data_IF_741453612093
#
_entry.id   IF_741453612093
#
_cell.length_a   1.000
_cell.length_b   1.000
_cell.length_c   1.000
_cell.angle_alpha   90.00
_cell.angle_beta   90.00
_cell.angle_gamma   90.00
#
_symmetry.space_group_name_H-M   'P 1'
#
loop_
_entity.id
_entity.type
_entity.pdbx_description
1 polymer ?
#
# COMPACT_ATOMS: atom_id res chain seq x y z
N UNK A 1 -28.67 -19.63 0.25
CA UNK A 1 -27.53 -19.12 -0.40
C UNK A 1 -26.80 -18.36 0.48
N UNK A 2 -25.76 -18.92 0.97
CA UNK A 2 -24.60 -18.50 1.78
C UNK A 2 -24.06 -16.62 1.30
N UNK A 3 -25.05 -15.61 2.01
CA UNK A 3 -24.18 -13.80 1.95
C UNK A 3 -22.28 -14.66 2.33
N UNK A 4 -21.65 -14.11 1.05
CA UNK A 4 -20.24 -14.35 1.10
C UNK A 4 -20.15 -12.56 1.70
N UNK A 5 -20.23 -12.75 2.76
CA UNK A 5 -19.67 -10.91 3.35
C UNK A 5 -18.37 -10.73 2.11
N UNK A 6 -18.37 -10.22 1.12
CA UNK A 6 -17.23 -9.81 0.25
C UNK A 6 -16.92 -9.02 1.34
N UNK A 7 -15.51 -9.33 1.49
CA UNK A 7 -14.64 -8.53 2.68
C UNK A 7 -13.64 -7.47 1.45
N UNK A 8 -14.94 -6.36 0.95
CA UNK A 8 -14.72 -5.57 0.31
C UNK A 8 -13.31 -4.99 0.60
N UNK A 9 -12.42 -4.43 -0.54
CA UNK A 9 -11.59 -4.19 -0.57
C UNK A 9 -12.03 -2.94 0.10
N UNK A 10 -11.68 -1.94 1.30
CA UNK A 10 -11.87 -0.47 2.02
C UNK A 10 -10.29 -0.02 1.71
N UNK A 11 -9.91 -0.08 0.44
CA UNK A 11 -8.75 0.07 -0.21
C UNK A 11 -9.44 1.90 -0.35
N UNK A 12 -9.39 2.65 0.50
CA UNK A 12 -10.09 4.25 0.44
C UNK A 12 -9.03 4.51 -0.48
N UNK A 13 -9.76 4.38 -1.34
CA UNK A 13 -9.38 5.33 -2.98
C UNK A 13 -8.72 6.48 -2.50
N UNK A 14 -7.47 7.25 -2.21
CA UNK A 14 -6.82 8.32 -1.98
C UNK A 14 -7.85 9.21 -3.33
N UNK A 15 -8.64 10.20 -3.00
CA UNK A 15 -8.72 11.06 -3.81
C UNK A 15 -7.83 11.68 -3.88
N UNK A 16 -7.13 12.12 -5.33
CA UNK A 16 -6.13 12.99 -5.70
C UNK A 16 -7.04 14.43 -5.92
N UNK A 17 -7.22 15.19 -4.98
CA UNK A 17 -7.81 16.30 -5.10
C UNK A 17 -6.48 17.56 -5.67
N UNK A 18 -6.22 17.42 -7.06
CA UNK A 18 -5.18 18.41 -7.98
C UNK A 18 -5.61 20.01 -6.99
N UNK A 19 -5.04 20.30 -5.84
CA UNK A 19 -4.79 21.54 -5.31
C UNK A 19 -4.02 22.40 -6.76
N UNK A 20 -5.29 23.44 -7.16
CA UNK A 20 -4.66 24.12 -7.99
C UNK A 20 -4.96 25.28 -7.23
N UNK A 21 -3.27 25.76 -6.65
CA UNK A 21 -3.50 27.23 -5.98
C UNK A 21 -4.12 28.65 -6.54
N UNK A 22 -5.03 28.79 -5.78
CA UNK A 22 -5.38 30.37 -5.96
C UNK A 22 -5.54 30.39 -3.98
N UNK A 23 -4.99 31.65 -3.93
CA UNK A 23 -5.04 32.46 -2.47
C UNK A 23 -5.97 33.20 -3.34
N UNK A 24 -7.02 33.09 -1.95
CA UNK A 24 -7.63 34.02 -1.66
C UNK A 24 -9.08 33.80 -0.29
N UNK A 25 -8.82 34.36 0.74
CA UNK A 25 -9.62 34.06 1.46
C UNK A 25 -10.88 34.70 1.37
N UNK A 26 -11.96 34.00 1.97
CA UNK A 26 -13.60 34.24 1.63
C UNK A 26 -13.99 32.89 2.81
N UNK A 27 -14.50 33.60 3.91
CA UNK A 27 -15.27 32.58 4.38
C UNK A 27 -16.81 31.81 3.73
N UNK A 28 -16.93 31.13 3.62
CA UNK A 28 -17.99 30.40 3.01
C UNK A 28 -18.67 29.42 4.15
N UNK A 29 -19.65 29.33 4.48
CA UNK A 29 -19.98 29.04 5.49
C UNK A 29 -20.15 27.68 4.44
N UNK A 30 -20.36 26.34 4.96
CA UNK A 30 -19.89 25.15 4.53
C UNK A 30 -21.49 24.56 4.28
N UNK A 31 -22.05 25.14 2.91
CA UNK A 31 -23.44 23.89 2.71
C UNK A 31 -23.10 22.61 2.34
N UNK A 32 -23.30 21.46 3.17
CA UNK A 32 -22.93 20.21 3.46
C UNK A 32 -23.46 19.70 1.89
N UNK A 33 -22.65 19.86 0.74
CA UNK A 33 -23.49 18.85 -0.17
C UNK A 33 -23.18 17.58 -0.15
N UNK A 34 -24.90 16.81 0.02
CA UNK A 34 -24.47 15.25 0.45
C UNK A 34 -23.47 14.76 -0.68
N UNK A 35 -22.18 13.93 -0.02
CA UNK A 35 -21.46 13.07 -0.91
C UNK A 35 -21.30 12.50 -1.53
N UNK A 36 -22.76 12.31 -2.11
CA UNK A 36 -23.77 10.58 -2.75
C UNK A 36 -23.34 11.21 -4.09
N UNK A 37 -22.65 12.23 -5.23
CA UNK A 37 -22.94 12.53 -6.46
C UNK A 37 -21.54 12.74 -7.36
N UNK A 38 -20.35 12.58 -6.49
CA UNK A 38 -19.19 12.56 -7.02
C UNK A 38 -18.51 11.41 -7.26
N UNK A 39 -18.98 11.09 -8.70
CA UNK A 39 -18.15 9.73 -9.48
C UNK A 39 -17.14 9.52 -8.71
N UNK A 40 -16.69 8.76 -8.32
CA UNK A 40 -15.03 7.45 -7.88
C UNK A 40 -14.73 6.99 -9.21
N UNK A 41 -14.11 7.47 -9.78
CA UNK A 41 -13.44 6.44 -10.97
C UNK A 41 -12.42 5.37 -9.86
N UNK A 42 -12.01 4.32 -10.55
CA UNK A 42 -10.55 3.57 -9.88
C UNK A 42 -9.79 3.45 -11.24
N UNK A 43 -8.62 3.69 -11.03
CA UNK A 43 -7.79 2.22 -11.83
C UNK A 43 -6.51 1.84 -11.54
N UNK A 44 -6.52 0.66 -11.40
CA UNK A 44 -5.56 -0.64 -11.30
C UNK A 44 -4.79 -1.35 -12.64
N UNK A 45 -3.58 -1.82 -12.46
CA UNK A 45 -2.60 -2.35 -13.04
C UNK A 45 -3.23 -4.17 -12.33
N UNK A 46 -3.42 -4.96 -13.50
CA UNK A 46 -3.15 -6.26 -13.51
C UNK A 46 -2.82 -6.98 -14.42
N UNK A 47 -1.79 -7.79 -14.33
CA UNK A 47 -1.19 -8.89 -15.73
C UNK A 47 -1.11 -7.48 -17.10
N UNK A 48 -0.39 -6.64 -16.42
CA UNK A 48 0.04 -5.42 -17.66
C UNK A 48 -1.12 -5.03 -18.42
N UNK A 49 -2.59 -5.17 -17.94
CA UNK A 49 -3.23 -4.28 -18.59
C UNK A 49 -4.30 -3.68 -17.13
N UNK A 50 -4.68 -2.07 -18.02
CA UNK A 50 -4.93 -1.26 -16.95
C UNK A 50 -6.46 -1.59 -16.79
N UNK A 51 -7.24 -1.66 -15.61
CA UNK A 51 -8.58 -1.50 -15.30
C UNK A 51 -9.54 -0.07 -14.80
N UNK A 52 -10.33 0.38 -15.36
CA UNK A 52 -10.56 1.77 -15.08
C UNK A 52 -12.07 1.46 -14.74
N UNK A 53 -12.99 1.74 -14.13
CA UNK A 53 -14.18 1.95 -13.64
C UNK A 53 -14.35 3.06 -12.48
N UNK A 54 -15.97 3.18 -12.54
CA UNK A 54 -16.88 4.15 -12.10
C UNK A 54 -17.15 3.11 -10.80
N UNK A 55 -17.48 3.57 -9.64
CA UNK A 55 -18.36 2.93 -8.72
C UNK A 55 -18.88 3.27 -8.04
N UNK A 56 -19.83 2.68 -7.40
CA UNK A 56 -20.92 3.18 -6.28
C UNK A 56 -20.53 2.46 -4.95
N UNK A 57 -20.79 3.41 -4.10
CA UNK A 57 -21.06 2.34 -2.73
C UNK A 57 -22.75 1.89 -2.43
N UNK A 58 -22.56 0.48 -2.00
CA UNK A 58 -23.60 -0.04 -1.13
C UNK A 58 -23.82 0.26 0.33
N UNK A 59 -24.88 -0.19 0.59
CA UNK A 59 -25.67 0.67 1.91
C UNK A 59 -24.54 0.15 3.34
N UNK A 60 -23.78 -0.71 2.67
CA UNK A 60 -22.52 -1.47 3.84
C UNK A 60 -20.89 -0.97 3.74
N UNK A 61 -21.24 0.06 2.64
CA UNK A 61 -20.07 0.65 2.37
C UNK A 61 -19.15 -0.01 1.27
N UNK A 62 -19.66 -0.93 0.57
CA UNK A 62 -19.00 -1.79 -0.22
C UNK A 62 -18.79 -0.96 -1.67
N UNK A 63 -17.57 -1.30 -2.62
CA UNK A 63 -17.90 -1.12 -3.59
C UNK A 63 -18.01 -1.77 -4.82
N UNK A 64 -18.90 -1.34 -5.54
CA UNK A 64 -19.92 -1.82 -6.63
C UNK A 64 -19.27 -1.52 -7.82
N UNK A 65 -18.35 -1.93 -8.81
CA UNK A 65 -17.76 -1.36 -10.06
C UNK A 65 -19.17 -1.43 -11.12
N UNK A 66 -19.22 -0.33 -11.72
CA UNK A 66 -20.19 0.07 -13.25
C UNK A 66 -19.69 -0.86 -14.30
N UNK A 67 -18.23 -1.19 -14.29
CA UNK A 67 -17.96 -1.86 -15.06
C UNK A 67 -17.84 -3.00 -15.13
N UNK A 68 -18.32 -3.96 -15.85
CA UNK A 68 -18.89 -5.81 -15.23
C UNK A 68 -17.47 -6.58 -15.33
N UNK A 69 -16.48 -6.33 -16.25
CA UNK A 69 -15.00 -6.90 -16.40
C UNK A 69 -13.92 -6.29 -15.31
N UNK A 70 -13.98 -5.24 -15.16
CA UNK A 70 -13.46 -4.58 -13.55
C UNK A 70 -14.06 -5.38 -12.83
N UNK A 71 -15.52 -5.11 -12.33
CA UNK A 71 -16.14 -6.10 -11.20
C UNK A 71 -15.17 -7.35 -11.27
N UNK A 72 -15.77 -8.44 -12.25
CA UNK A 72 -15.83 -9.47 -12.02
C UNK A 72 -13.74 -9.82 -11.77
N UNK A 73 -13.20 -8.72 -12.13
CA UNK A 73 -11.32 -8.99 -12.00
C UNK A 73 -11.23 -8.59 -10.48
N UNK A 74 -11.81 -7.91 -10.20
CA UNK A 74 -11.83 -7.29 -8.47
C UNK A 74 -12.27 -8.51 -7.80
N UNK A 75 -13.32 -8.79 -7.88
CA UNK A 75 -14.07 -9.91 -6.95
C UNK A 75 -12.83 -11.43 -7.32
N UNK A 76 -12.05 -11.79 -8.45
CA UNK A 76 -11.17 -12.72 -8.64
C UNK A 76 -9.70 -12.33 -7.56
N UNK A 77 -9.43 -10.77 -7.40
CA UNK A 77 -8.30 -10.27 -6.64
C UNK A 77 -8.53 -11.09 -5.42
N UNK A 78 -9.88 -10.37 -5.07
CA UNK A 78 -10.20 -10.45 -3.52
C UNK A 78 -10.44 -11.81 -3.22
N UNK A 79 -10.54 -13.42 -4.01
CA UNK A 79 -10.87 -14.16 -3.79
C UNK A 79 -9.38 -15.18 -3.54
N UNK A 80 -7.67 -14.31 -3.87
CA UNK A 80 -6.69 -14.79 -3.87
C UNK A 80 -6.08 -14.47 -2.69
N UNK A 81 -5.60 -15.23 -1.63
CA UNK A 81 -5.14 -15.09 -0.20
C UNK A 81 -3.50 -14.74 -0.57
N UNK A 82 -2.80 -15.08 -1.45
CA UNK A 82 -1.81 -14.89 -1.19
C UNK A 82 -1.42 -13.34 -2.69
N UNK A 83 -2.67 -12.84 -2.96
CA UNK A 83 -2.45 -11.57 -3.33
C UNK A 83 -1.26 -10.53 -3.21
N UNK A 84 -0.61 -9.92 -3.74
CA UNK A 84 0.42 -8.97 -3.26
C UNK A 84 -0.38 -7.42 -4.56
N UNK A 85 -0.54 -6.53 -3.73
CA UNK A 85 -1.55 -5.44 -3.66
C UNK A 85 0.23 -4.26 -3.79
N UNK A 86 0.77 -3.64 -5.28
CA UNK A 86 2.10 -2.91 -5.21
C UNK A 86 1.55 -1.87 -5.32
N UNK A 87 1.78 0.06 -4.15
CA UNK A 87 1.31 0.89 -4.51
C UNK A 87 2.94 1.81 -4.96
N UNK A 88 2.81 2.15 -5.83
CA UNK A 88 3.94 3.17 -6.73
C UNK A 88 3.49 4.43 -7.58
N UNK A 89 3.87 5.57 -6.96
CA UNK A 89 3.53 6.86 -7.37
C UNK A 89 2.24 6.95 -8.02
N UNK A 90 0.94 6.55 -7.04
CA UNK A 90 -0.60 7.04 -7.46
C UNK A 90 -1.14 5.53 -8.23
N UNK A 91 -0.27 4.80 -8.47
CA UNK A 91 -0.79 3.74 -9.12
C UNK A 91 -0.79 2.34 -8.34
N UNK A 92 -1.99 1.71 -8.25
CA UNK A 92 -1.89 0.41 -7.56
C UNK A 92 -1.78 -0.56 -8.60
N UNK A 93 -1.34 -1.73 -8.22
CA UNK A 93 -0.81 -2.70 -9.68
C UNK A 93 -0.79 -4.07 -8.21
N UNK A 94 -1.18 -5.04 -8.73
CA UNK A 94 -1.71 -6.51 -8.73
C UNK A 94 -0.90 -7.26 -9.42
N UNK A 95 -0.31 -8.26 -8.37
CA UNK A 95 0.62 -9.88 -8.55
C UNK A 95 -0.21 -11.01 -7.80
N UNK A 96 -0.66 -12.22 -8.70
CA UNK A 96 -1.11 -13.20 -8.64
C UNK A 96 -0.38 -13.99 -6.96
N UNK A 97 0.99 -13.55 -6.72
CA UNK A 97 2.10 -14.26 -5.87
C UNK A 97 3.24 -13.28 -5.64
N UNK A 98 3.76 -13.43 -4.98
CA UNK A 98 5.19 -12.88 -4.03
C UNK A 98 6.31 -13.52 -5.18
N UNK A 99 6.12 -14.26 -5.85
CA UNK A 99 7.20 -14.57 -6.87
C UNK A 99 7.10 -14.03 -8.77
N UNK A 100 5.35 -13.64 -8.71
CA UNK A 100 5.60 -12.43 -9.67
C UNK A 100 5.93 -11.12 -9.61
N UNK A 101 5.39 -10.78 -8.54
CA UNK A 101 5.99 -9.84 -7.94
C UNK A 101 7.27 -9.58 -7.91
N UNK A 102 7.85 -10.53 -7.58
CA UNK A 102 10.34 -10.92 -7.83
C UNK A 102 10.49 -10.03 -8.68
N UNK A 103 9.75 -11.15 -10.01
CA UNK A 103 10.00 -10.66 -11.24
C UNK A 103 10.16 -9.32 -11.68
N UNK A 104 9.05 -8.41 -11.44
CA UNK A 104 9.16 -7.00 -11.50
C UNK A 104 10.19 -6.17 -11.22
N UNK A 105 10.63 -6.58 -10.12
CA UNK A 105 11.67 -5.68 -9.17
C UNK A 105 12.96 -5.62 -9.39
N UNK A 106 13.30 -6.91 -10.71
CA UNK A 106 14.45 -6.93 -11.03
C UNK A 106 15.47 -7.42 -10.10
N UNK A 107 15.33 -8.13 -9.25
CA UNK A 107 16.20 -8.11 -8.04
C UNK A 107 16.78 -9.42 -8.61
N UNK A 108 17.81 -9.01 -9.44
CA UNK A 108 19.64 -9.51 -9.59
C UNK A 108 19.86 -9.46 -8.56
N UNK A 109 20.04 -11.02 -8.16
CA UNK A 109 20.39 -11.23 -6.23
C UNK A 109 21.94 -11.13 -6.07
N UNK A 110 22.06 -10.21 -6.82
CA UNK A 110 24.03 -9.92 -7.02
C UNK A 110 24.36 -8.74 -6.16
N UNK A 111 23.27 -7.88 -5.41
CA UNK A 111 23.77 -6.94 -4.33
C UNK A 111 24.59 -7.15 -3.66
N UNK A 112 25.84 -6.50 -3.72
CA UNK A 112 27.16 -6.37 -2.22
C UNK A 112 26.30 -6.08 -0.85
N UNK A 113 27.10 -6.84 0.02
CA UNK A 113 26.46 -6.55 1.39
C UNK A 113 26.52 -5.15 1.92
N UNK A 114 27.28 -3.99 0.96
CA UNK A 114 26.99 -2.44 1.72
C UNK A 114 25.82 -1.78 1.28
N UNK A 115 25.28 -2.20 0.35
CA UNK A 115 23.54 -2.46 0.41
C UNK A 115 22.73 -2.17 0.91
N UNK A 116 22.71 -3.15 1.64
CA UNK A 116 21.83 -3.53 2.76
C UNK A 116 21.71 -3.00 3.84
N UNK A 117 22.13 -2.25 4.45
CA UNK A 117 22.18 -0.74 5.61
C UNK A 117 21.39 0.29 5.66
N UNK A 118 20.84 0.25 4.37
CA UNK A 118 20.32 1.92 3.77
C UNK A 118 18.97 2.36 4.36
N UNK A 119 17.85 1.50 4.38
CA UNK A 119 16.60 1.30 4.43
C UNK A 119 16.28 1.07 5.84
N UNK A 120 15.44 2.28 6.21
CA UNK A 120 14.47 1.91 7.57
C UNK A 120 13.35 2.39 7.41
N UNK A 121 12.53 1.40 8.53
CA UNK A 121 10.91 2.13 9.09
C UNK A 121 10.87 2.23 10.36
N UNK A 122 10.04 2.88 10.76
CA UNK A 122 9.24 3.69 11.91
C UNK A 122 8.13 3.38 11.81
N UNK A 123 7.60 2.23 12.67
CA UNK A 123 6.21 1.75 12.59
C UNK A 123 5.33 2.31 13.77
N UNK A 124 4.08 2.60 13.95
CA UNK A 124 3.51 3.79 14.79
C UNK A 124 2.29 2.70 14.60
N UNK A 125 1.61 2.49 16.24
CA UNK A 125 0.64 2.20 16.90
C UNK A 125 -0.69 2.88 16.21
N UNK A 126 -0.85 3.89 16.51
CA UNK A 126 -1.89 4.97 16.17
C UNK A 126 -1.23 5.49 14.98
N UNK A 127 -2.56 6.60 14.47
CA UNK A 127 -2.48 7.31 13.02
C UNK A 127 -1.57 8.61 13.03
N UNK A 128 -1.56 8.93 12.30
CA UNK A 128 -0.45 10.42 11.70
C UNK A 128 0.92 10.14 12.74
N UNK A 129 1.12 8.94 12.47
CA UNK A 129 2.73 8.68 13.17
C UNK A 129 2.51 8.66 14.68
N UNK A 130 1.35 8.32 15.70
CA UNK A 130 1.16 8.78 16.84
C UNK A 130 1.66 7.43 17.65
N UNK A 131 1.39 7.09 18.99
CA UNK A 131 1.44 6.09 19.80
C UNK A 131 2.98 5.58 20.06
N UNK A 132 2.84 4.09 20.38
CA UNK A 132 4.48 3.27 20.60
C UNK A 132 5.02 2.96 19.04
N UNK A 133 6.01 3.82 19.05
CA UNK A 133 6.91 3.52 17.73
C UNK A 133 8.21 1.86 18.04
N UNK A 134 7.89 1.52 16.54
CA UNK A 134 8.57 0.13 16.37
C UNK A 134 10.02 1.06 15.05
N UNK A 135 10.77 0.87 15.49
CA UNK A 135 12.14 1.47 14.57
C UNK A 135 13.03 0.47 13.92
N UNK A 136 12.83 0.17 12.89
CA UNK A 136 13.95 -1.25 12.52
C UNK A 136 14.24 -0.92 10.81
N UNK A 137 15.49 -1.82 10.93
CA UNK A 137 16.47 -1.47 9.72
C UNK A 137 15.68 -2.04 8.84
N UNK A 138 16.74 -2.25 7.63
CA UNK A 138 16.00 -3.64 6.70
C UNK A 138 16.38 -4.95 7.35
N UNK A 139 15.46 -5.78 6.39
CA UNK A 139 16.10 -7.22 7.02
C UNK A 139 14.53 -7.99 7.00
N UNK A 140 14.20 -8.87 7.82
CA UNK A 140 13.14 -10.14 7.41
C UNK A 140 12.46 -9.87 9.08
N UNK A 141 11.44 -9.89 9.31
CA UNK A 141 11.13 -9.60 10.42
C UNK A 141 9.46 -10.93 10.81
N UNK A 142 9.27 -12.38 10.53
CA UNK A 142 8.63 -13.27 10.09
C UNK A 142 7.93 -12.99 11.52
N UNK A 143 8.19 -12.29 12.25
CA UNK A 143 6.95 -12.29 13.50
C UNK A 143 6.69 -11.15 14.49
N UNK A 144 6.53 -10.14 14.32
CA UNK A 144 6.12 -9.11 14.68
C UNK A 144 5.85 -8.97 16.64
N UNK A 145 5.11 -10.35 16.79
CA UNK A 145 4.95 -10.60 18.14
C UNK A 145 5.93 -10.24 18.93
N UNK A 146 7.12 -10.80 18.88
CA UNK A 146 8.66 -10.74 19.00
C UNK A 146 8.98 -8.96 19.45
N UNK A 147 8.19 -8.29 18.53
CA UNK A 147 8.34 -6.72 18.78
C UNK A 147 7.46 -6.16 19.30
N UNK A 148 5.75 -6.80 20.28
CA UNK A 148 5.13 -6.41 20.38
C UNK A 148 4.07 -5.52 19.67
N UNK A 149 4.06 -6.02 18.73
CA UNK A 149 3.80 -4.81 17.32
C UNK A 149 2.31 -5.75 16.57
N UNK A 150 2.70 -7.08 16.61
CA UNK A 150 1.78 -7.66 15.73
C UNK A 150 0.22 -7.52 16.34
N UNK A 151 -0.61 -7.03 14.67
CA UNK A 151 -1.79 -6.59 14.80
C UNK A 151 -1.91 -5.32 15.24
N UNK A 152 -1.37 -3.89 15.15
CA UNK A 152 -1.22 -2.79 15.66
C UNK A 152 -0.34 -2.16 15.06
N UNK A 153 -0.25 -2.10 13.97
CA UNK A 153 0.52 -0.79 13.04
C UNK A 153 -0.69 0.06 12.46
N UNK A 154 -0.84 1.14 12.61
CA UNK A 154 -1.95 1.75 12.12
C UNK A 154 -1.08 3.09 11.15
N UNK A 155 0.26 3.42 11.33
CA UNK A 155 0.93 3.99 10.27
C UNK A 155 2.54 4.02 10.53
N UNK A 156 3.43 4.23 9.08
CA UNK A 156 4.53 4.71 9.09
C UNK A 156 5.69 5.16 8.17
N UNK A 157 6.99 5.52 8.48
CA UNK A 157 7.53 6.37 7.71
C UNK A 157 9.02 5.51 7.18
N UNK A 158 8.83 5.36 6.40
CA UNK A 158 10.11 4.51 6.07
C UNK A 158 11.10 5.46 5.07
N UNK A 159 12.32 5.35 4.79
CA UNK A 159 13.50 6.06 3.46
C UNK A 159 14.59 5.18 4.23
N UNK A 160 15.19 5.19 2.58
CA UNK A 160 16.34 4.56 1.84
C UNK A 160 17.44 5.76 1.46
N UNK A 161 18.78 6.18 1.64
CA UNK A 161 19.51 7.00 1.70
C UNK A 161 20.42 6.53 0.19
N UNK A 162 20.57 7.14 -0.65
CA UNK A 162 22.48 5.98 -1.61
C UNK A 162 22.02 4.67 -1.67
N UNK A 163 20.79 4.38 -2.54
CA UNK A 163 20.63 2.88 -2.88
C UNK A 163 21.36 2.56 -3.94
N UNK A 164 22.46 2.12 -3.85
CA UNK A 164 23.76 2.26 -4.44
C UNK A 164 23.57 1.14 -6.03
N UNK A 165 24.36 1.89 -7.14
CA UNK A 165 24.30 1.27 -8.41
C UNK A 165 24.48 -0.53 -8.23
N UNK A 166 24.19 -1.47 -8.78
CA UNK A 166 22.67 -1.14 -9.39
C UNK A 166 21.25 -1.95 -8.64
N UNK A 167 20.79 -1.03 -8.05
CA UNK A 167 20.29 -1.62 -6.72
C UNK A 167 18.54 -1.46 -7.46
N UNK A 168 18.17 -2.80 -7.22
CA UNK A 168 16.86 -3.29 -7.06
C UNK A 168 15.87 -2.10 -6.44
N UNK A 169 14.86 -2.23 -6.61
CA UNK A 169 13.90 -1.51 -5.93
C UNK A 169 13.84 -1.69 -4.39
N UNK A 170 13.36 -0.46 -3.74
CA UNK A 170 13.61 -0.74 -2.23
C UNK A 170 11.99 -0.68 -1.96
N UNK A 171 11.55 -1.54 -1.04
CA UNK A 171 10.08 -1.66 -0.88
C UNK A 171 10.14 -2.04 0.89
N UNK A 172 8.89 -1.65 1.54
CA UNK A 172 8.26 -1.68 2.90
C UNK A 172 7.34 -2.93 2.03
N UNK A 173 7.30 -4.22 2.71
CA UNK A 173 6.72 -5.20 2.47
C UNK A 173 5.51 -5.18 4.06
N UNK A 174 4.46 -5.32 3.74
CA UNK A 174 3.21 -5.85 5.01
C UNK A 174 2.68 -6.82 4.77
N UNK A 175 2.75 -8.08 5.51
CA UNK A 175 2.19 -9.24 5.15
C UNK A 175 0.72 -9.52 6.32
N UNK A 176 0.20 -10.02 5.94
CA UNK A 176 -1.17 -10.13 7.05
C UNK A 176 -0.63 -11.08 8.06
N UNK A 177 -0.30 -12.21 7.92
CA UNK A 177 0.22 -13.43 8.29
C UNK A 177 1.48 -13.15 8.98
N UNK A 178 1.87 -14.25 9.68
CA UNK A 178 3.36 -14.64 10.18
C UNK A 178 4.07 -15.29 9.24
N UNK A 179 5.50 -14.95 9.19
CA UNK A 179 6.29 -15.92 8.09
C UNK A 179 6.30 -15.46 6.96
N UNK A 180 5.64 -14.36 6.69
CA UNK A 180 5.47 -13.57 5.25
C UNK A 180 4.04 -14.15 4.06
N UNK A 181 3.28 -15.01 5.34
CA UNK A 181 1.96 -15.00 5.10
C UNK A 181 0.82 -14.59 4.56
N UNK A 182 0.12 -14.73 3.98
CA UNK A 182 -1.44 -13.90 3.54
C UNK A 182 -0.90 -13.25 2.59
N UNK A 183 -1.92 -12.25 2.32
CA UNK A 183 -2.01 -11.05 1.39
C UNK A 183 -0.95 -9.97 1.65
N UNK A 184 -0.11 -9.62 0.88
CA UNK A 184 0.96 -8.70 0.73
C UNK A 184 0.74 -7.31 0.37
N UNK A 185 1.49 -6.43 1.02
CA UNK A 185 1.17 -4.96 0.70
C UNK A 185 2.08 -4.23 0.30
N UNK A 186 2.74 -4.28 -0.49
CA UNK A 186 4.13 -3.98 -1.10
C UNK A 186 4.38 -2.23 -1.29
N UNK A 187 4.90 -1.24 -0.47
CA UNK A 187 5.04 0.06 -0.89
C UNK A 187 6.61 0.28 -1.52
N UNK A 188 6.60 1.21 -2.53
CA UNK A 188 7.93 1.61 -2.79
C UNK A 188 8.21 2.71 -2.10
N UNK A 189 9.32 2.40 -1.66
CA UNK A 189 10.81 3.61 -1.44
C UNK A 189 11.43 4.51 -2.34
N UNK A 190 12.05 3.80 -2.98
CA UNK A 190 13.01 3.61 -4.09
C UNK A 190 12.95 3.40 -5.61
N UNK A 191 12.91 3.42 -6.52
CA UNK A 191 12.52 3.18 -7.88
C UNK A 191 13.46 3.04 -8.93
N UNK A 192 14.58 2.98 -8.62
CA UNK A 192 15.89 2.85 -9.09
C UNK A 192 17.30 3.91 -8.77
N UNK A 193 18.47 3.64 -9.56
CA UNK A 193 19.51 4.12 -9.15
C UNK A 193 18.95 5.85 -8.88
N UNK A 194 19.73 5.82 -7.34
CA UNK A 194 19.74 7.49 -7.10
C UNK A 194 21.06 7.38 -6.05
N UNK A 195 22.21 8.62 -7.09
CA UNK A 195 23.12 8.96 -6.48
C UNK A 195 22.59 10.02 -5.07
N UNK A 196 23.30 9.91 -3.83
CA UNK A 196 23.40 10.53 -2.63
C UNK A 196 21.76 11.73 -2.66
N UNK A 197 20.67 10.49 -2.68
CA UNK A 197 19.28 10.72 -2.57
C UNK A 197 18.95 10.03 -1.66
N UNK A 198 18.32 11.21 -0.62
CA UNK A 198 17.10 10.54 0.33
C UNK A 198 15.71 10.21 -0.21
N UNK A 199 15.61 8.60 -0.56
CA UNK A 199 14.16 8.60 -0.31
C UNK A 199 13.07 8.32 0.35
N UNK A 200 11.97 8.90 0.75
CA UNK A 200 11.17 8.44 1.54
C UNK A 200 9.61 7.63 1.40
N UNK A 201 8.95 7.00 2.02
CA UNK A 201 7.43 6.87 2.04
C UNK A 201 6.86 7.01 3.16
N UNK A 202 6.07 7.82 3.44
CA UNK A 202 5.16 8.35 4.26
C UNK A 202 3.83 7.78 4.09
N UNK A 203 3.18 6.65 4.93
CA UNK A 203 1.97 6.60 4.83
C UNK A 203 1.03 6.97 6.28
N UNK A 204 0.52 7.80 6.71
CA UNK A 204 -0.14 8.41 7.63
C UNK A 204 -1.59 7.40 8.49
N UNK A 205 -1.92 6.63 7.46
CA UNK A 205 -3.18 6.17 7.84
C UNK A 205 -2.98 4.76 7.06
N UNK A 206 -2.84 3.80 7.47
CA UNK A 206 -2.78 2.03 7.01
C UNK A 206 -4.75 1.68 6.69
N UNK A 207 -5.48 2.28 7.51
CA UNK A 207 -6.98 2.12 7.32
C UNK A 207 -7.37 2.51 5.73
N UNK A 208 -6.15 3.41 5.10
CA UNK A 208 -6.79 3.75 3.79
C UNK A 208 -6.40 2.60 2.30
N UNK A 209 -5.68 1.65 3.15
CA UNK A 209 -5.25 0.75 2.49
C UNK A 209 -5.82 -0.29 2.63
N UNK A 210 -7.25 -0.62 3.60
CA UNK A 210 -7.06 -1.62 4.48
C UNK A 210 -6.64 -2.30 5.54
N UNK A 211 -5.49 -1.73 6.01
CA UNK A 211 -4.37 -2.60 6.31
C UNK A 211 -4.19 -2.22 8.15
N UNK A 212 -4.94 -1.40 8.54
CA UNK A 212 -4.89 -0.94 10.29
C UNK A 212 -5.13 -2.48 10.82
N UNK A 213 -4.33 -2.78 11.90
CA UNK A 213 -4.16 -3.46 12.95
C UNK A 213 -4.23 -4.76 12.35
N UNK A 214 -3.31 -4.87 11.14
CA UNK A 214 -3.74 -6.24 10.66
C UNK A 214 -2.50 -6.44 9.47
N UNK A 215 -1.30 -6.57 10.26
CA UNK A 215 -0.03 -7.19 9.68
C UNK A 215 0.66 -7.85 10.77
N UNK A 216 0.83 -8.98 10.45
CA UNK A 216 1.67 -9.61 11.25
C UNK A 216 3.41 -10.31 11.13
N UNK A 217 4.06 -10.01 9.57
CA UNK A 217 5.11 -9.76 9.41
C UNK A 217 5.73 -8.85 8.50
N UNK A 218 7.05 -8.53 8.32
CA UNK A 218 7.73 -7.36 7.62
C UNK A 218 8.73 -7.50 6.57
N UNK A 219 8.72 -7.32 5.56
CA UNK A 219 10.30 -7.66 4.65
C UNK A 219 10.44 -6.05 4.42
N UNK A 220 12.06 -5.35 4.83
CA UNK A 220 12.18 -4.37 4.05
C UNK A 220 13.60 -4.83 3.31
N UNK A 221 13.58 -3.49 2.16
CA UNK A 221 15.00 -3.85 1.37
C UNK A 221 14.54 -4.38 -0.13
N UNK A 222 15.37 -4.78 -0.43
CA UNK A 222 15.64 -4.98 -1.80
C UNK A 222 15.12 -6.32 -1.96
#
# INVERSE_FOLDING_TARGET
MKNLASFLLSVMLICFSACSNNDDLVEVRQQVTPLKNLARSTTFNYQGKNYTSEFNYTNDSSIVYIDKEVQKTAEKLDQNPILVTFFNAGIITYYDNESEFNKTLNINTKTTRASRLAAEATFYKDTNYNGAELKIGAGNYPDLNSYSFDNCISSFKASTTSPGFPTSAVTVRLYADKNYGGRTYAFLIADGPGWNNTYTKDVPNLGDYGLNDNVSSVKIGY
#
